data_IF_261915808801
#
_entry.id   IF_261915808801
#
_cell.length_a   1.000
_cell.length_b   1.000
_cell.length_c   1.000
_cell.angle_alpha   90.00
_cell.angle_beta   90.00
_cell.angle_gamma   90.00
#
_symmetry.space_group_name_H-M   'P 1'
#
loop_
_entity.id
_entity.type
_entity.pdbx_description
1 polymer ?
#
# COMPACT_ATOMS: atom_id res chain seq x y z
N UNK A 1 3.45 20.75 14.70
CA UNK A 1 4.66 20.56 14.91
C UNK A 1 4.71 19.14 14.22
N UNK A 2 5.57 19.01 13.18
CA UNK A 2 5.79 17.01 12.60
C UNK A 2 6.93 16.96 13.60
N UNK A 3 6.87 15.07 14.23
CA UNK A 3 7.69 14.91 14.75
C UNK A 3 8.90 14.67 13.96
N UNK A 4 9.80 14.85 13.63
CA UNK A 4 11.28 14.36 13.24
C UNK A 4 11.00 12.88 13.24
N UNK A 5 10.27 11.90 12.17
CA UNK A 5 10.62 10.51 12.50
C UNK A 5 11.68 10.03 11.87
N UNK A 6 12.37 9.66 13.77
CA UNK A 6 13.86 9.47 13.37
C UNK A 6 13.97 7.19 12.81
N UNK A 7 14.74 7.46 11.67
CA UNK A 7 15.10 6.04 11.00
C UNK A 7 15.64 5.49 11.87
N UNK A 8 15.06 4.52 12.66
CA UNK A 8 15.84 3.38 13.64
C UNK A 8 15.69 2.32 12.79
N UNK A 9 16.73 1.59 12.74
CA UNK A 9 17.35 0.43 12.33
C UNK A 9 16.02 -0.67 12.32
N UNK A 10 15.57 -1.24 13.50
CA UNK A 10 14.70 -1.77 13.18
C UNK A 10 12.90 -1.14 12.66
N UNK A 11 12.96 0.08 12.08
CA UNK A 11 11.90 0.39 10.86
C UNK A 11 12.54 0.16 9.84
N UNK A 12 13.85 0.31 9.57
CA UNK A 12 14.42 -0.16 8.26
C UNK A 12 14.41 -1.40 7.75
N UNK A 13 14.55 -2.93 8.90
CA UNK A 13 14.05 -4.27 8.57
C UNK A 13 13.13 -4.32 8.35
N UNK A 14 12.08 -3.88 9.43
CA UNK A 14 10.77 -3.93 9.25
C UNK A 14 10.59 -3.54 7.51
N UNK A 15 10.82 -2.24 7.05
CA UNK A 15 10.66 -1.84 5.77
C UNK A 15 10.71 -2.89 4.78
N UNK A 16 11.99 -3.28 5.00
CA UNK A 16 12.90 -4.22 3.96
C UNK A 16 11.86 -5.37 3.70
N UNK A 17 11.38 -5.86 4.98
CA UNK A 17 10.63 -7.29 5.06
C UNK A 17 9.41 -7.04 4.33
N UNK A 18 8.46 -6.37 4.65
CA UNK A 18 7.46 -5.72 3.83
C UNK A 18 7.94 -5.74 2.09
N UNK A 19 8.60 -4.48 1.76
CA UNK A 19 9.44 -4.79 0.31
C UNK A 19 9.44 -6.22 0.03
N UNK A 20 10.44 -6.94 0.48
CA UNK A 20 10.47 -8.30 -0.02
C UNK A 20 9.02 -8.93 -0.33
N UNK A 21 7.98 -8.95 1.21
CA UNK A 21 6.92 -9.63 0.77
C UNK A 21 5.95 -9.13 -0.11
N UNK A 22 5.81 -7.88 -0.42
CA UNK A 22 5.01 -7.05 -1.79
C UNK A 22 5.78 -7.72 -3.06
N UNK A 23 7.21 -7.60 -3.03
CA UNK A 23 7.53 -8.53 -4.08
C UNK A 23 7.78 -9.97 -4.58
N UNK A 24 7.42 -10.33 -3.65
CA UNK A 24 7.21 -12.17 -3.65
C UNK A 24 5.42 -12.49 -4.36
N UNK A 25 4.91 -11.13 -3.68
CA UNK A 25 2.98 -11.22 -3.77
C UNK A 25 2.93 -10.70 -5.23
N UNK A 26 3.79 -9.70 -5.50
CA UNK A 26 3.44 -9.21 -7.02
C UNK A 26 4.35 -9.58 -7.86
N UNK A 27 5.21 -10.55 -7.72
CA UNK A 27 6.40 -10.87 -8.86
C UNK A 27 6.04 -12.61 -9.00
N UNK A 28 5.79 -13.07 -8.34
CA UNK A 28 6.10 -14.62 -7.97
C UNK A 28 4.48 -15.22 -8.03
N UNK A 29 3.55 -14.97 -7.21
CA UNK A 29 2.39 -15.27 -6.61
C UNK A 29 1.46 -14.49 -7.68
N UNK A 30 1.81 -13.87 -8.62
CA UNK A 30 0.76 -12.96 -9.75
C UNK A 30 0.12 -13.71 -10.39
N UNK A 31 -1.40 -13.62 -10.86
CA UNK A 31 -1.80 -13.90 -11.88
C UNK A 31 -1.99 -12.82 -13.04
N UNK A 32 -1.55 -12.73 -13.97
CA UNK A 32 -0.97 -11.85 -15.13
C UNK A 32 -1.49 -12.02 -16.34
N UNK A 33 -2.22 -11.19 -16.41
CA UNK A 33 -3.13 -11.35 -17.69
C UNK A 33 -3.16 -9.94 -18.69
N UNK A 34 -1.64 -10.06 -18.75
CA UNK A 34 -1.66 -8.80 -19.62
C UNK A 34 -1.41 -7.22 -19.34
N UNK A 35 -2.84 -6.85 -19.57
CA UNK A 35 -2.97 -5.24 -19.18
C UNK A 35 -3.82 -5.34 -17.55
N UNK A 36 -4.11 -6.47 -17.32
CA UNK A 36 -4.89 -6.88 -15.61
C UNK A 36 -3.58 -7.35 -14.71
N UNK A 37 -3.52 -7.21 -13.60
CA UNK A 37 -2.23 -7.98 -12.28
C UNK A 37 -3.52 -8.05 -11.58
N UNK A 38 -3.50 -9.46 -11.10
CA UNK A 38 -4.23 -9.51 -9.79
C UNK A 38 -3.28 -10.00 -9.16
N UNK A 39 -3.14 -9.39 -8.02
CA UNK A 39 -2.48 -9.44 -6.71
C UNK A 39 -2.28 -9.01 -4.94
N UNK A 40 -2.21 -9.64 -4.56
CA UNK A 40 -2.31 -9.07 -2.77
C UNK A 40 -1.42 -7.92 -2.21
N UNK A 41 -0.02 -8.07 -3.18
CA UNK A 41 0.86 -7.31 -2.72
C UNK A 41 1.00 -5.69 -1.96
N UNK A 42 -0.35 -5.04 -2.45
CA UNK A 42 -0.20 -3.85 -2.26
C UNK A 42 -0.98 -3.69 -0.76
N UNK A 43 -1.09 -4.82 0.24
CA UNK A 43 -1.54 -5.21 1.33
C UNK A 43 -0.35 -4.80 1.88
N UNK A 44 0.91 -5.32 1.51
CA UNK A 44 2.28 -5.25 2.48
C UNK A 44 2.66 -3.10 2.39
N UNK A 45 2.52 -2.63 0.92
CA UNK A 45 2.83 -1.12 1.07
C UNK A 45 1.43 -0.34 2.12
N UNK A 46 0.59 -1.03 1.92
CA UNK A 46 -0.60 -0.08 2.58
C UNK A 46 -0.29 -0.49 4.20
N UNK A 47 0.13 -2.03 4.73
CA UNK A 47 0.44 -2.18 6.00
C UNK A 47 1.98 -0.97 6.14
N UNK A 48 2.36 -1.01 5.61
CA UNK A 48 3.79 -0.29 5.76
C UNK A 48 3.27 1.09 6.08
N UNK A 49 2.80 1.63 5.43
CA UNK A 49 1.92 3.12 5.62
C UNK A 49 1.23 3.39 6.99
N UNK A 50 0.35 2.05 7.24
CA UNK A 50 -0.44 1.95 8.44
C UNK A 50 0.32 2.29 9.63
N UNK A 51 1.61 1.00 10.09
CA UNK A 51 1.87 1.02 10.78
C UNK A 51 3.72 2.31 11.20
N UNK A 52 3.90 2.45 10.11
CA UNK A 52 5.44 3.13 10.06
C UNK A 52 4.82 4.57 9.90
N UNK A 53 4.16 5.09 9.06
CA UNK A 53 4.01 5.94 8.82
C UNK A 53 3.95 6.53 7.45
N UNK A 54 3.16 7.85 7.14
CA UNK A 54 3.14 7.72 5.71
C UNK A 54 4.37 7.95 4.70
N UNK A 55 5.41 8.53 4.85
CA UNK A 55 7.02 8.16 4.61
C UNK A 55 7.29 7.11 4.41
N UNK A 56 7.55 6.20 5.30
CA UNK A 56 7.67 5.15 5.33
C UNK A 56 7.25 4.17 4.33
N UNK A 57 5.92 4.53 4.30
CA UNK A 57 4.78 3.19 3.00
C UNK A 57 5.00 4.01 1.93
N UNK A 58 5.06 5.31 1.83
CA UNK A 58 5.82 6.00 0.24
C UNK A 58 7.25 5.47 -0.50
N UNK A 59 7.88 5.24 0.74
CA UNK A 59 9.18 5.09 -0.37
C UNK A 59 9.28 3.07 0.12
N UNK A 60 8.39 2.54 1.09
CA UNK A 60 8.13 1.18 0.41
C UNK A 60 6.97 0.83 -0.72
N UNK A 61 6.42 1.59 -1.01
CA UNK A 61 6.07 1.12 -2.52
C UNK A 61 7.17 1.66 -3.66
N UNK A 62 7.46 2.70 -3.71
CA UNK A 62 8.55 3.33 -4.54
C UNK A 62 9.82 2.19 -4.58
N UNK A 63 10.05 1.70 -3.60
CA UNK A 63 10.85 0.63 -3.71
C UNK A 63 10.97 -0.64 -4.42
N UNK A 64 9.55 -0.94 -3.98
CA UNK A 64 8.93 -2.24 -4.40
C UNK A 64 8.55 -2.20 -6.01
N UNK A 65 7.92 -1.11 -6.51
CA UNK A 65 7.84 -0.59 -7.93
C UNK A 65 9.32 -0.50 -8.79
N UNK A 66 10.28 -0.02 -7.79
CA UNK A 66 11.65 0.44 -8.85
C UNK A 66 12.05 -1.46 -9.29
N UNK A 67 12.67 -1.77 -8.06
CA UNK A 67 13.44 -3.37 -7.78
C UNK A 67 12.11 -4.24 -8.64
N UNK A 68 10.77 -4.21 -8.59
CA UNK A 68 9.81 -4.83 -9.50
C UNK A 68 9.87 -4.91 -10.87
N UNK A 69 10.47 -4.01 -11.73
CA UNK A 69 10.32 -3.38 -12.56
C UNK A 69 11.90 -4.09 -13.19
N UNK A 70 12.69 -3.74 -12.35
CA UNK A 70 14.31 -4.63 -12.59
C UNK A 70 13.83 -6.11 -12.83
N UNK A 71 13.40 -6.35 -11.91
CA UNK A 71 13.28 -8.16 -11.87
C UNK A 71 12.54 -8.84 -12.92
N UNK A 72 12.34 -7.83 -13.24
CA UNK A 72 11.00 -8.62 -14.58
C UNK A 72 11.46 -7.90 -15.94
N UNK A 73 12.35 -6.97 -16.14
CA UNK A 73 13.03 -6.38 -16.97
C UNK A 73 11.82 -5.54 -17.80
N UNK A 74 10.92 -4.64 -17.30
CA UNK A 74 10.21 -3.53 -17.40
C UNK A 74 11.08 -2.44 -17.16
N UNK A 75 10.55 -1.43 -18.42
CA UNK A 75 10.61 0.22 -18.21
C UNK A 75 10.12 0.84 -17.26
N UNK A 76 10.54 1.16 -16.13
CA UNK A 76 10.21 2.21 -15.10
C UNK A 76 9.11 2.81 -15.60
N UNK A 77 7.69 3.12 -15.63
CA UNK A 77 6.54 3.98 -15.64
C UNK A 77 6.39 5.10 -14.43
N UNK A 78 6.84 6.35 -14.63
CA UNK A 78 6.90 7.35 -13.76
C UNK A 78 4.99 7.36 -13.14
N UNK A 79 3.84 6.98 -13.42
CA UNK A 79 2.62 6.99 -13.70
C UNK A 79 2.67 5.80 -12.64
N UNK A 80 2.97 4.56 -13.11
CA UNK A 80 2.93 3.48 -12.17
C UNK A 80 3.47 3.76 -10.74
N UNK A 81 4.85 4.53 -10.48
CA UNK A 81 5.65 4.75 -9.65
C UNK A 81 4.95 5.66 -8.70
N UNK A 82 4.05 6.33 -9.19
CA UNK A 82 3.13 7.66 -8.22
C UNK A 82 2.19 6.75 -7.49
N UNK A 83 1.42 5.72 -8.60
CA UNK A 83 0.68 4.61 -7.90
C UNK A 83 0.82 4.26 -6.92
N UNK A 84 2.49 3.52 -6.88
CA UNK A 84 2.45 2.56 -6.32
C UNK A 84 2.88 3.77 -4.80
N UNK A 85 3.41 4.51 -4.52
CA UNK A 85 3.98 5.23 -3.51
C UNK A 85 2.02 5.68 -2.79
N UNK A 86 1.46 5.94 -3.64
CA UNK A 86 -0.19 6.37 -3.24
C UNK A 86 -0.57 5.10 -2.50
N UNK A 87 -0.68 3.93 -2.82
CA UNK A 87 -0.79 3.22 -1.75
C UNK A 87 -0.09 2.87 -0.35
N UNK A 88 0.68 3.57 -0.20
CA UNK A 88 1.35 3.51 1.05
C UNK A 88 1.38 4.40 1.90
N UNK A 89 0.91 5.95 0.96
CA UNK A 89 0.30 7.41 1.49
C UNK A 89 -0.96 7.69 2.10
N UNK A 90 -1.75 7.32 1.19
CA UNK A 90 -3.21 8.06 1.02
C UNK A 90 -4.15 7.05 2.04
N UNK A 91 -3.85 5.49 2.35
CA UNK A 91 -3.93 5.37 3.78
C UNK A 91 -3.55 5.47 5.53
N UNK A 92 -2.13 6.26 5.56
CA UNK A 92 -1.47 6.38 6.25
C UNK A 92 -2.39 7.84 6.70
N UNK A 93 -2.04 8.54 5.72
CA UNK A 93 -3.02 9.72 5.98
C UNK A 93 -3.97 9.96 6.45
N UNK A 94 -5.17 9.02 6.13
CA UNK A 94 -5.88 9.12 6.88
C UNK A 94 -6.57 8.00 7.64
N UNK A 95 -5.34 7.29 8.38
CA UNK A 95 -4.99 7.11 9.94
C UNK A 95 -5.69 8.12 10.98
N UNK A 96 -5.65 9.19 10.92
CA UNK A 96 -5.64 10.01 12.06
C UNK A 96 -7.64 10.49 12.01
N UNK A 97 -8.08 10.36 10.63
CA UNK A 97 -9.83 10.40 10.73
C UNK A 97 -10.13 9.04 11.19
N UNK A 98 -9.93 7.94 11.73
CA UNK A 98 -10.28 6.80 12.07
C UNK A 98 -9.86 6.24 13.57
N UNK A 99 -8.70 7.06 13.91
CA UNK A 99 -7.99 6.72 15.25
C UNK A 99 -8.31 6.60 16.37
N UNK A 100 -9.38 7.25 16.40
CA UNK A 100 -10.40 7.57 17.92
C UNK A 100 -11.65 6.87 17.81
N UNK A 101 -12.08 6.50 16.41
CA UNK A 101 -13.07 5.30 16.44
C UNK A 101 -13.05 4.19 17.49
N UNK A 102 -14.35 3.70 17.32
CA UNK A 102 -14.15 2.55 18.01
C UNK A 102 -13.78 1.07 16.81
N UNK A 103 -13.86 -0.13 17.18
CA UNK A 103 -12.78 -0.96 16.15
C UNK A 103 -13.71 -1.13 15.14
N UNK A 104 -14.92 -0.72 14.52
CA UNK A 104 -15.74 -1.14 13.86
C UNK A 104 -15.71 0.03 12.97
N UNK A 105 -15.48 1.47 13.79
CA UNK A 105 -15.54 2.77 13.13
C UNK A 105 -14.05 2.52 12.10
N UNK A 106 -13.02 2.11 12.98
CA UNK A 106 -11.38 2.11 12.15
C UNK A 106 -11.32 0.82 11.08
N UNK A 107 -12.39 -0.40 11.03
CA UNK A 107 -12.30 -1.49 10.02
C UNK A 107 -13.02 -0.55 8.86
N UNK A 108 -14.22 0.29 9.01
CA UNK A 108 -14.97 1.04 7.93
C UNK A 108 -14.11 2.36 7.63
N UNK A 109 -13.23 2.95 8.45
CA UNK A 109 -11.92 3.95 8.11
C UNK A 109 -11.32 3.26 6.97
N UNK A 110 -10.37 1.86 7.61
CA UNK A 110 -9.33 1.99 6.70
C UNK A 110 -10.26 1.14 5.01
N UNK A 111 -11.04 0.53 5.34
CA UNK A 111 -11.92 0.42 4.17
C UNK A 111 -11.99 1.02 3.03
N UNK A 112 -12.63 2.18 3.75
CA UNK A 112 -12.76 3.52 2.88
C UNK A 112 -11.83 3.93 2.13
N UNK A 113 -10.78 4.44 3.03
CA UNK A 113 -9.54 4.96 2.70
C UNK A 113 -8.77 4.01 1.86
N UNK A 114 -8.95 2.42 1.96
CA UNK A 114 -8.32 0.89 0.77
C UNK A 114 -9.31 1.95 -0.73
N UNK A 115 -10.70 1.55 -0.68
CA UNK A 115 -11.07 2.35 -1.72
C UNK A 115 -11.36 3.06 -2.38
N UNK A 116 -10.99 4.70 -1.65
CA UNK A 116 -10.00 5.93 -2.66
C UNK A 116 -9.01 5.81 -2.85
N UNK A 117 -7.89 5.20 -1.99
CA UNK A 117 -6.42 5.11 -2.57
C UNK A 117 -6.69 3.77 -3.81
N UNK A 118 -7.40 3.34 -4.15
CA UNK A 118 -7.78 1.94 -5.37
C UNK A 118 -8.00 2.53 -6.55
N UNK A 119 -9.09 3.95 -6.05
CA UNK A 119 -9.37 4.67 -7.58
C UNK A 119 -8.66 5.42 -7.69
N UNK A 120 -7.70 6.22 -6.59
CA UNK A 120 -6.86 7.23 -7.33
C UNK A 120 -5.65 6.39 -8.04
N UNK A 121 -4.98 5.45 -7.20
CA UNK A 121 -3.69 4.45 -7.59
C UNK A 121 -4.20 3.58 -8.90
N UNK A 122 -5.21 3.13 -9.01
CA UNK A 122 -5.41 2.12 -9.43
C UNK A 122 -6.27 1.95 -11.02
N UNK A 123 -7.51 3.19 -10.97
CA UNK A 123 -8.32 3.50 -11.63
C UNK A 123 -7.57 5.04 -12.99
N UNK A 124 -6.66 5.72 -11.99
CA UNK A 124 -6.56 6.98 -12.59
C UNK A 124 -4.79 6.79 -12.86
N UNK A 125 -4.22 7.00 -11.92
CA UNK A 125 -2.68 6.46 -12.62
C UNK A 125 -2.47 6.01 -12.78
N UNK A 126 -2.31 4.00 -12.76
CA UNK A 126 -1.88 3.20 -13.41
C UNK A 126 -2.57 2.53 -14.90
N UNK A 127 -4.00 3.20 -15.15
CA UNK A 127 -4.83 3.57 -16.57
C UNK A 127 -3.94 4.83 -17.23
N UNK A 128 -3.81 5.83 -16.79
CA UNK A 128 -3.12 6.84 -17.45
C UNK A 128 -1.36 6.53 -17.77
N UNK A 129 -0.83 5.57 -16.71
CA UNK A 129 0.53 5.11 -17.08
C UNK A 129 0.33 3.94 -18.58
N UNK A 130 -0.70 3.66 -18.78
CA UNK A 130 -0.45 2.09 -19.49
C UNK A 130 -1.38 2.92 -20.75
N UNK A 131 -1.78 3.81 -20.84
CA UNK A 131 -2.48 4.76 -21.82
C UNK A 131 -1.52 5.33 -22.58
N UNK A 132 -0.94 5.88 -21.50
CA UNK A 132 0.27 7.28 -22.43
C UNK A 132 1.33 6.65 -22.71
N UNK A 133 2.31 5.85 -21.57
CA UNK A 133 3.37 5.34 -21.93
C UNK A 133 3.44 3.90 -22.59
N UNK A 134 2.31 3.04 -22.83
CA UNK A 134 2.13 1.91 -23.17
C UNK A 134 1.08 1.53 -24.64
N UNK A 135 0.83 2.76 -24.41
CA UNK A 135 -0.37 3.03 -25.80
C UNK A 135 -1.44 1.85 -26.08
N UNK A 136 -1.69 1.21 -24.65
CA UNK A 136 -2.98 1.01 -24.60
C UNK A 136 -3.83 1.73 -24.83
N UNK A 137 -5.26 1.09 -26.02
CA UNK A 137 -6.45 1.71 -25.93
C UNK A 137 -7.43 1.61 -24.37
N UNK A 138 -7.43 2.92 -23.97
CA UNK A 138 -8.36 3.10 -22.87
C UNK A 138 -9.76 2.40 -22.86
N UNK A 139 -10.64 2.36 -23.70
CA UNK A 139 -11.91 1.71 -24.22
C UNK A 139 -12.12 0.32 -23.73
N UNK A 140 -10.74 -0.47 -24.57
CA UNK A 140 -10.74 -1.73 -24.38
C UNK A 140 -10.09 -2.11 -23.20
N UNK A 141 -9.40 -1.32 -22.28
CA UNK A 141 -8.94 -1.73 -21.15
C UNK A 141 -9.81 -2.04 -19.89
N UNK A 142 -10.70 -0.59 -19.95
CA UNK A 142 -11.56 0.15 -19.11
C UNK A 142 -12.37 -0.77 -18.57
N UNK A 143 -12.83 -1.92 -18.91
CA UNK A 143 -14.09 -2.95 -18.55
C UNK A 143 -13.20 -3.89 -17.32
N UNK A 144 -11.58 -4.16 -18.15
CA UNK A 144 -11.46 -5.19 -17.26
C UNK A 144 -10.48 -4.46 -15.86
N UNK A 145 -10.39 -3.48 -16.06
CA UNK A 145 -9.60 -2.91 -14.86
C UNK A 145 -11.02 -1.94 -14.33
N UNK A 146 -12.29 -2.07 -14.33
CA UNK A 146 -13.17 -1.70 -13.01
C UNK A 146 -13.19 -3.35 -12.46
N UNK A 147 -13.79 -4.48 -13.02
CA UNK A 147 -13.82 -5.88 -12.70
C UNK A 147 -12.37 -6.01 -11.75
N UNK A 148 -11.11 -5.81 -12.22
CA UNK A 148 -10.13 -5.87 -11.33
C UNK A 148 -10.29 -4.72 -9.81
N UNK A 149 -10.60 -3.49 -9.63
CA UNK A 149 -11.03 -3.10 -8.84
C UNK A 149 -12.08 -3.41 -8.11
N UNK A 150 -13.06 -4.38 -8.75
CA UNK A 150 -14.11 -4.95 -8.18
C UNK A 150 -14.19 -5.86 -7.54
N UNK A 151 -13.31 -6.23 -7.52
CA UNK A 151 -12.84 -7.82 -7.01
C UNK A 151 -11.41 -7.36 -6.02
N UNK A 152 -10.56 -6.71 -6.55
CA UNK A 152 -9.03 -6.59 -5.78
C UNK A 152 -9.57 -5.42 -4.16
N UNK A 153 -10.21 -4.74 -5.20
CA UNK A 153 -10.46 -3.29 -3.37
C UNK A 153 -11.32 -4.07 -2.22
N UNK A 154 -12.08 -5.00 -2.12
CA UNK A 154 -12.63 -5.77 -1.24
C UNK A 154 -11.70 -6.40 -0.13
N UNK A 155 -11.17 -7.14 -1.56
CA UNK A 155 -9.45 -8.33 -0.98
C UNK A 155 -9.15 -7.89 -0.29
N UNK A 156 -8.29 -6.68 -0.50
CA UNK A 156 -7.27 -5.69 -0.29
C UNK A 156 -7.44 -5.17 1.12
N UNK A 157 -8.77 -4.82 1.07
CA UNK A 157 -9.52 -4.18 2.47
C UNK A 157 -9.70 -5.43 3.79
N UNK A 158 -10.20 -6.60 3.64
CA UNK A 158 -10.33 -7.43 4.46
C UNK A 158 -9.32 -7.88 4.90
N UNK A 159 -8.19 -8.13 4.15
CA UNK A 159 -7.02 -8.73 4.30
C UNK A 159 -5.66 -7.80 5.41
N UNK A 160 -5.83 -6.40 4.83
CA UNK A 160 -5.56 -5.35 5.54
C UNK A 160 -5.88 -4.87 7.16
N UNK A 161 -7.01 -5.48 7.28
CA UNK A 161 -8.18 -5.32 8.34
C UNK A 161 -7.88 -6.56 9.42
N UNK A 162 -7.97 -7.69 9.08
CA UNK A 162 -7.42 -8.67 9.24
C UNK A 162 -5.72 -8.78 9.74
N UNK A 163 -4.49 -8.24 9.01
CA UNK A 163 -3.40 -8.29 9.45
C UNK A 163 -3.06 -7.18 10.17
N UNK A 164 -4.15 -5.67 10.47
CA UNK A 164 -4.11 -4.97 11.30
C UNK A 164 -4.79 -4.75 12.47
N UNK A 165 -5.66 -5.58 12.87
CA UNK A 165 -6.33 -6.32 13.81
C UNK A 165 -5.40 -7.11 14.52
N UNK A 166 -4.65 -8.12 13.98
CA UNK A 166 -3.39 -8.96 13.90
C UNK A 166 -2.67 -8.75 15.36
N UNK A 167 -2.18 -9.50 16.29
CA UNK A 167 -1.07 -9.52 17.15
C UNK A 167 0.30 -9.31 16.60
N UNK A 168 0.00 -9.32 15.33
CA UNK A 168 1.73 -8.52 14.58
C UNK A 168 1.64 -7.14 14.44
N UNK A 169 0.55 -6.83 14.61
CA UNK A 169 0.69 -5.06 14.69
C UNK A 169 1.07 -4.85 16.63
N UNK A 170 1.01 -5.24 17.07
CA UNK A 170 1.18 -4.68 18.51
C UNK A 170 3.17 -5.38 18.35
N UNK A 171 3.13 -6.59 18.13
CA UNK A 171 4.94 -6.68 17.75
C UNK A 171 5.61 -5.68 16.83
N UNK A 172 5.21 -5.22 15.96
CA UNK A 172 5.56 -4.49 14.95
C UNK A 172 5.74 -2.65 15.71
N UNK A 173 4.80 -2.22 15.97
CA UNK A 173 4.21 -0.57 16.74
C UNK A 173 5.29 -0.56 18.04
N UNK A 174 5.06 -1.74 18.87
CA UNK A 174 6.05 -1.75 19.57
C UNK A 174 7.20 -2.33 19.78
N UNK A 175 7.61 -2.37 18.78
CA UNK A 175 9.34 -2.73 18.35
C UNK A 175 10.26 -1.45 17.67
N UNK A 176 8.97 -0.37 16.82
CA UNK A 176 8.78 0.51 16.22
C UNK A 176 9.12 1.43 17.05
N UNK A 177 7.80 1.74 18.06
CA UNK A 177 7.35 2.95 18.49
C UNK A 177 7.89 2.78 20.33
N UNK A 178 9.12 3.02 20.28
CA UNK A 178 9.39 2.67 21.78
C UNK A 178 9.40 4.19 22.83
N UNK A 179 9.07 5.23 22.15
CA UNK A 179 9.38 6.55 22.60
C UNK A 179 8.42 7.62 22.68
N UNK A 180 7.28 6.82 22.18
CA UNK A 180 6.37 7.72 21.90
C UNK A 180 5.30 7.48 22.76
N UNK A 181 4.74 6.52 22.98
CA UNK A 181 3.68 5.67 24.12
C UNK A 181 3.99 5.46 25.81
N UNK A 182 5.14 6.03 25.98
CA UNK A 182 5.69 6.23 27.34
C UNK A 182 5.38 6.82 28.02
N UNK A 183 4.76 8.26 27.49
CA UNK A 183 5.12 9.55 28.11
C UNK A 183 3.25 10.42 28.21
N UNK A 184 2.32 8.53 28.17
CA UNK A 184 0.69 8.86 28.77
C UNK A 184 0.18 7.96 29.81
N UNK A 185 1.06 7.51 30.48
CA UNK A 185 0.81 6.98 31.72
C UNK A 185 1.76 7.57 32.67
N UNK A 186 1.06 8.66 32.97
CA UNK A 186 1.38 9.31 34.65
C UNK A 186 0.72 10.15 34.84
#
# INVERSE_FOLDING_TARGET
MQKKQYWNVKTLVFMALLIAMHLVLTRVLVIDLGAYRISVGSVCTILAGLWLGPVAGGVCGLCADIIGCFMKGYAVNPFITVAAILWGVLPALAKPLFANRKKTGKTVGICVSIVVTAILSSLIFTTAGLVIMLGYNLYAIMPGRLVQFAIMSPISGELTCLLYFSPLTAMVVGNVAPAVLKKKTV
#
